data_IF_639620029883
#
_entry.id   IF_639620029883
#
_cell.length_a   1.000
_cell.length_b   1.000
_cell.length_c   1.000
_cell.angle_alpha   90.00
_cell.angle_beta   90.00
_cell.angle_gamma   90.00
#
_symmetry.space_group_name_H-M   'P 1'
#
loop_
_entity.id
_entity.type
_entity.pdbx_description
1 polymer ?
#
# COMPACT_ATOMS: atom_id res chain seq x y z
N UNK A 1 20.37 -26.92 111.77
CA UNK A 1 19.65 -25.94 110.26
C UNK A 1 20.34 -25.94 109.42
N UNK A 2 21.62 -25.09 109.30
CA UNK A 2 22.00 -24.41 108.38
C UNK A 2 22.92 -25.15 107.00
N UNK A 3 23.04 -26.46 107.87
CA UNK A 3 23.95 -27.47 106.88
C UNK A 3 23.07 -28.44 105.71
N UNK A 4 21.95 -28.57 106.42
CA UNK A 4 20.57 -29.17 105.43
C UNK A 4 20.48 -28.15 104.64
N UNK A 5 20.42 -27.24 104.89
CA UNK A 5 19.77 -26.11 103.52
C UNK A 5 20.70 -25.56 102.09
N UNK A 6 21.87 -25.74 102.82
CA UNK A 6 22.64 -25.74 102.02
C UNK A 6 22.77 -27.26 100.92
N UNK A 7 22.98 -28.45 101.60
CA UNK A 7 22.55 -29.53 100.90
C UNK A 7 21.46 -30.00 100.37
N UNK A 8 20.64 -29.12 100.39
CA UNK A 8 19.21 -29.10 99.45
C UNK A 8 19.50 -28.26 98.16
N UNK A 9 20.03 -26.76 98.63
CA UNK A 9 20.21 -26.15 97.41
C UNK A 9 21.21 -26.29 96.26
N UNK A 10 22.39 -27.36 96.46
CA UNK A 10 23.66 -27.87 95.83
C UNK A 10 22.97 -28.98 95.10
N UNK A 11 21.70 -29.91 95.54
CA UNK A 11 21.02 -31.52 94.71
C UNK A 11 20.49 -30.30 94.05
N UNK A 12 19.80 -29.35 94.07
CA UNK A 12 18.47 -28.92 92.89
C UNK A 12 19.36 -28.60 92.11
N UNK A 13 20.10 -27.46 92.29
CA UNK A 13 21.48 -27.45 91.34
C UNK A 13 21.77 -28.19 90.12
N UNK A 14 22.06 -29.27 90.62
CA UNK A 14 22.54 -30.70 90.28
C UNK A 14 21.13 -30.97 89.42
N UNK A 15 20.49 -30.85 90.01
CA UNK A 15 18.82 -31.62 89.18
C UNK A 15 18.95 -30.99 87.74
N UNK A 16 18.90 -29.31 87.84
CA UNK A 16 18.80 -28.50 87.53
C UNK A 16 19.90 -28.49 85.73
N UNK A 17 20.54 -28.76 86.77
CA UNK A 17 21.77 -28.59 85.15
C UNK A 17 21.76 -30.20 84.37
N UNK A 18 21.47 -31.14 85.54
CA UNK A 18 20.75 -32.43 84.57
C UNK A 18 20.02 -32.11 83.53
N UNK A 19 18.66 -31.69 84.31
CA UNK A 19 18.28 -31.37 83.20
C UNK A 19 18.08 -30.78 82.24
N UNK A 20 18.99 -29.23 82.31
CA UNK A 20 19.60 -28.44 81.23
C UNK A 20 19.85 -29.21 80.24
N UNK A 21 21.03 -30.01 80.85
CA UNK A 21 21.84 -31.15 79.89
C UNK A 21 20.97 -32.19 78.73
N UNK A 22 19.98 -32.71 79.98
CA UNK A 22 19.12 -33.70 79.21
C UNK A 22 18.26 -32.71 77.91
N UNK A 23 17.96 -31.56 78.20
CA UNK A 23 17.36 -31.04 77.23
C UNK A 23 18.27 -30.22 76.00
N UNK A 24 19.39 -29.81 76.39
CA UNK A 24 20.16 -29.88 75.25
C UNK A 24 20.48 -30.69 74.36
N UNK A 25 20.72 -32.00 74.81
CA UNK A 25 20.54 -33.25 74.28
C UNK A 25 19.55 -33.47 73.40
N UNK A 26 18.38 -33.29 73.76
CA UNK A 26 16.92 -33.86 73.49
C UNK A 26 17.08 -32.61 71.98
N UNK A 27 17.50 -31.54 72.29
CA UNK A 27 17.60 -30.60 71.23
C UNK A 27 18.43 -30.69 69.85
N UNK A 28 19.58 -31.50 70.42
CA UNK A 28 20.62 -31.81 69.40
C UNK A 28 19.86 -33.35 68.55
N UNK A 29 19.74 -33.71 69.65
CA UNK A 29 19.02 -35.19 68.91
C UNK A 29 17.64 -34.58 68.29
N UNK A 30 17.10 -34.03 68.68
CA UNK A 30 15.96 -33.18 67.94
C UNK A 30 16.04 -32.80 66.58
N UNK A 31 17.20 -32.30 66.51
CA UNK A 31 17.59 -30.89 65.02
C UNK A 31 18.28 -32.15 63.96
N UNK A 32 19.17 -33.55 64.26
CA UNK A 32 19.43 -34.37 63.88
C UNK A 32 18.36 -35.27 63.31
N UNK A 33 17.06 -35.68 64.03
CA UNK A 33 15.88 -35.90 63.46
C UNK A 33 15.13 -35.18 62.31
N UNK A 34 15.43 -34.11 62.22
CA UNK A 34 14.51 -32.91 61.64
C UNK A 34 15.64 -32.77 60.34
N UNK A 35 16.36 -33.13 59.67
CA UNK A 35 16.56 -33.20 58.31
C UNK A 35 15.02 -33.04 57.71
N UNK A 36 14.07 -32.17 57.60
CA UNK A 36 13.55 -31.62 56.79
C UNK A 36 13.93 -31.46 55.24
N UNK A 37 13.88 -33.25 55.01
CA UNK A 37 14.02 -32.83 53.05
C UNK A 37 13.13 -31.94 52.80
N UNK A 38 13.36 -30.86 52.50
CA UNK A 38 13.50 -29.60 51.61
C UNK A 38 12.67 -30.11 50.32
N UNK A 39 11.09 -29.72 50.57
CA UNK A 39 10.61 -30.47 48.89
C UNK A 39 11.75 -30.07 47.94
N UNK A 40 12.42 -30.68 47.10
CA UNK A 40 13.20 -29.75 46.16
C UNK A 40 12.01 -29.13 45.12
N UNK A 41 12.18 -28.15 46.13
CA UNK A 41 11.20 -26.74 45.16
C UNK A 41 12.56 -26.04 43.79
N UNK A 42 12.08 -26.84 42.86
CA UNK A 42 12.58 -26.42 41.65
C UNK A 42 13.12 -25.04 41.68
N UNK A 43 14.36 -24.47 41.74
CA UNK A 43 14.81 -23.56 41.41
C UNK A 43 14.30 -22.82 39.88
N UNK A 44 13.94 -22.00 39.76
CA UNK A 44 14.34 -21.46 38.33
C UNK A 44 15.19 -20.41 38.28
N UNK A 45 16.10 -20.10 37.60
CA UNK A 45 16.65 -19.01 37.49
C UNK A 45 16.66 -17.88 36.18
N UNK A 46 15.74 -16.83 36.01
CA UNK A 46 15.44 -16.54 34.83
C UNK A 46 17.27 -16.12 34.46
N UNK A 47 17.59 -16.38 32.60
CA UNK A 47 18.76 -16.08 32.45
C UNK A 47 18.60 -15.32 31.06
N UNK A 48 18.72 -14.49 30.39
CA UNK A 48 19.19 -13.74 29.06
C UNK A 48 19.52 -14.82 28.15
N UNK A 49 18.75 -14.54 27.25
CA UNK A 49 18.84 -15.50 25.92
C UNK A 49 18.72 -14.95 24.62
N UNK A 50 19.50 -15.56 23.30
CA UNK A 50 19.17 -15.56 22.41
C UNK A 50 18.18 -15.86 21.36
N UNK A 51 17.23 -16.47 21.94
CA UNK A 51 16.34 -17.55 21.55
C UNK A 51 15.16 -16.68 20.18
N UNK A 52 14.99 -15.66 20.78
CA UNK A 52 14.54 -14.50 19.15
C UNK A 52 15.52 -14.62 18.03
N UNK A 53 17.06 -14.38 18.18
CA UNK A 53 17.87 -14.47 17.09
C UNK A 53 17.68 -15.89 16.38
N UNK A 54 17.83 -16.89 17.41
CA UNK A 54 18.50 -18.32 16.86
C UNK A 54 17.02 -18.85 15.92
N UNK A 55 15.67 -18.33 16.47
CA UNK A 55 14.31 -18.54 15.68
C UNK A 55 14.57 -17.74 14.05
N UNK A 56 14.73 -16.41 14.47
CA UNK A 56 14.84 -15.73 13.43
C UNK A 56 15.60 -15.97 12.03
N UNK A 57 16.98 -16.77 12.56
CA UNK A 57 18.09 -17.42 11.75
C UNK A 57 17.67 -19.08 11.35
N UNK A 58 17.04 -19.79 11.77
CA UNK A 58 16.68 -20.88 12.07
C UNK A 58 15.28 -21.12 10.62
N UNK A 59 14.17 -20.14 10.96
CA UNK A 59 13.54 -19.83 10.03
C UNK A 59 13.57 -18.76 9.25
N UNK A 60 14.83 -18.36 8.68
CA UNK A 60 14.55 -17.29 7.60
C UNK A 60 13.66 -17.62 6.14
N UNK A 61 14.28 -18.61 5.55
CA UNK A 61 13.74 -19.19 4.67
C UNK A 61 12.29 -18.84 4.37
N UNK A 62 11.68 -19.26 5.47
CA UNK A 62 9.82 -18.86 5.77
C UNK A 62 9.46 -17.58 5.92
N UNK A 63 10.44 -16.61 6.44
CA UNK A 63 10.31 -15.29 6.70
C UNK A 63 10.46 -14.62 5.22
N UNK A 64 11.53 -15.17 4.28
CA UNK A 64 11.69 -14.76 2.81
C UNK A 64 10.46 -15.11 1.72
N UNK A 65 9.98 -16.22 2.11
CA UNK A 65 8.64 -16.65 1.49
C UNK A 65 7.44 -16.16 2.08
N UNK A 66 7.11 -15.82 2.88
CA UNK A 66 6.24 -14.67 3.36
C UNK A 66 6.07 -13.39 2.45
N UNK A 67 7.59 -12.80 2.90
CA UNK A 67 8.07 -11.17 2.73
C UNK A 67 7.65 -11.38 0.61
N UNK A 68 7.80 -12.57 -0.02
CA UNK A 68 7.60 -12.61 -1.29
C UNK A 68 6.21 -12.76 -1.49
N UNK A 69 5.83 -13.75 -1.03
CA UNK A 69 3.63 -13.88 -1.09
C UNK A 69 3.23 -12.39 -0.93
N UNK A 70 3.85 -11.51 0.80
CA UNK A 70 3.28 -10.43 0.64
C UNK A 70 3.88 -9.12 -0.68
N UNK A 71 4.53 -9.26 -1.02
CA UNK A 71 4.03 -8.31 -2.24
C UNK A 71 3.77 -8.89 -3.78
N UNK A 72 3.42 -10.38 -3.21
CA UNK A 72 2.49 -10.48 -4.51
C UNK A 72 1.51 -10.14 -4.15
N UNK A 73 1.00 -9.99 -3.36
CA UNK A 73 -0.76 -9.47 -2.60
C UNK A 73 -0.75 -8.28 -2.55
N UNK A 74 0.19 -7.30 -2.36
CA UNK A 74 0.31 -5.63 -2.95
C UNK A 74 0.57 -5.60 -4.48
N UNK A 75 0.94 -6.42 -5.06
CA UNK A 75 1.02 -6.15 -6.73
C UNK A 75 -0.28 -6.60 -7.27
N UNK A 76 -1.32 -7.50 -6.68
CA UNK A 76 -2.33 -7.79 -7.18
C UNK A 76 -3.35 -6.64 -6.42
N UNK A 77 -2.97 -6.09 -5.13
CA UNK A 77 -3.89 -5.22 -4.61
C UNK A 77 -3.84 -3.71 -5.97
N UNK A 78 -2.48 -3.51 -6.21
CA UNK A 78 -2.42 -2.44 -6.96
C UNK A 78 -2.97 -2.39 -8.13
N UNK A 79 -2.88 -3.82 -9.30
CA UNK A 79 -2.89 -4.12 -10.67
C UNK A 79 -4.85 -4.15 -10.39
N UNK A 80 -5.24 -4.95 -9.66
CA UNK A 80 -6.76 -4.83 -9.47
C UNK A 80 -7.78 -3.07 -9.20
N UNK A 81 -6.64 -3.03 -8.70
CA UNK A 81 -7.35 -1.51 -8.03
C UNK A 81 -7.10 -0.29 -9.52
N UNK A 82 -5.87 -0.49 -10.39
CA UNK A 82 -5.72 0.64 -10.75
C UNK A 82 -6.36 -0.08 -12.40
N UNK A 83 -6.15 -1.31 -12.57
CA UNK A 83 -7.33 -1.73 -13.80
C UNK A 83 -8.72 -1.08 -13.66
N UNK A 84 -9.32 -1.63 -12.76
CA UNK A 84 -10.85 -1.33 -12.44
C UNK A 84 -10.98 -0.05 -12.59
N UNK A 85 -10.42 0.70 -12.13
CA UNK A 85 -10.49 2.46 -12.25
C UNK A 85 -10.32 2.98 -13.36
N UNK A 86 -9.53 2.45 -14.24
CA UNK A 86 -9.22 3.00 -15.54
C UNK A 86 -9.56 2.38 -16.53
N UNK A 87 -10.48 1.19 -16.57
CA UNK A 87 -11.17 0.52 -17.39
C UNK A 87 -12.88 0.82 -17.07
N UNK A 88 -13.26 0.92 -15.76
CA UNK A 88 -14.45 1.68 -15.42
C UNK A 88 -14.18 3.40 -16.67
N UNK A 89 -13.38 3.44 -16.50
CA UNK A 89 -13.13 5.38 -17.53
C UNK A 89 -13.60 4.82 -19.13
N UNK A 90 -12.68 4.00 -18.70
CA UNK A 90 -12.40 3.41 -20.17
C UNK A 90 -14.30 3.20 -20.62
N UNK A 91 -14.70 2.55 -20.13
CA UNK A 91 -15.92 2.03 -20.62
C UNK A 91 -16.77 2.98 -20.51
N UNK A 92 -16.51 3.83 -19.59
CA UNK A 92 -17.92 4.88 -19.24
C UNK A 92 -18.21 6.16 -19.88
N UNK A 93 -16.60 6.87 -20.16
CA UNK A 93 -16.39 7.94 -20.15
C UNK A 93 -15.43 7.87 -22.18
N UNK A 94 -14.89 7.38 -22.57
CA UNK A 94 -14.76 7.18 -24.33
C UNK A 94 -15.69 7.34 -24.66
N UNK A 95 -16.80 6.38 -25.19
CA UNK A 95 -17.39 6.69 -26.37
C UNK A 95 -18.33 8.13 -26.18
N UNK A 96 -19.00 8.46 -24.71
CA UNK A 96 -19.23 9.69 -24.85
C UNK A 96 -18.57 10.82 -25.00
N UNK A 97 -17.22 10.86 -24.86
CA UNK A 97 -16.47 11.67 -25.23
C UNK A 97 -16.29 11.74 -26.86
N UNK A 98 -15.94 10.85 -26.97
CA UNK A 98 -16.58 10.87 -28.68
C UNK A 98 -17.55 11.00 -29.33
N UNK A 99 -18.78 10.65 -28.41
CA UNK A 99 -20.21 11.96 -29.29
C UNK A 99 -19.84 12.96 -29.26
N UNK A 100 -19.38 13.69 -28.19
CA UNK A 100 -19.07 14.93 -28.03
C UNK A 100 -18.31 15.60 -28.70
N UNK A 101 -17.02 15.07 -29.24
CA UNK A 101 -16.36 15.15 -29.82
C UNK A 101 -16.36 15.22 -31.68
N UNK A 102 -17.57 14.51 -31.96
CA UNK A 102 -18.21 14.39 -33.15
C UNK A 102 -18.99 15.32 -33.31
N UNK A 103 -20.07 15.71 -32.34
CA UNK A 103 -20.97 16.94 -32.32
C UNK A 103 -20.16 18.15 -32.97
N UNK A 104 -21.09 19.09 -33.35
CA UNK A 104 -20.86 20.36 -33.85
C UNK A 104 -20.64 21.49 -32.57
N UNK A 105 -21.41 21.75 -31.31
CA UNK A 105 -20.88 21.58 -30.28
C UNK A 105 -19.38 21.25 -29.63
N UNK A 106 -19.15 20.43 -29.73
CA UNK A 106 -18.30 19.71 -29.48
C UNK A 106 -16.73 20.26 -30.43
N UNK A 107 -16.48 20.21 -31.53
CA UNK A 107 -16.09 20.95 -32.27
C UNK A 107 -15.76 22.00 -32.43
N UNK A 108 -16.76 22.71 -32.31
CA UNK A 108 -16.63 24.33 -31.74
C UNK A 108 -15.87 24.60 -30.33
N UNK A 109 -16.27 23.95 -29.05
CA UNK A 109 -15.88 24.10 -28.11
C UNK A 109 -14.17 23.71 -27.74
N UNK A 110 -13.64 22.68 -28.43
CA UNK A 110 -12.28 22.33 -28.45
C UNK A 110 -11.33 22.82 -29.83
N UNK A 111 -12.12 23.90 -30.94
CA UNK A 111 -11.39 25.20 -31.35
C UNK A 111 -11.49 26.24 -30.81
N UNK A 112 -12.39 26.23 -29.91
CA UNK A 112 -12.48 27.85 -29.05
C UNK A 112 -11.39 27.31 -27.81
N UNK A 113 -11.61 26.30 -27.35
CA UNK A 113 -10.47 26.06 -26.15
C UNK A 113 -8.78 26.25 -26.73
N UNK A 114 -8.49 25.63 -27.66
CA UNK A 114 -7.23 25.41 -28.52
C UNK A 114 -6.86 26.99 -28.58
N UNK A 115 -7.58 27.75 -29.33
CA UNK A 115 -7.53 28.85 -29.25
C UNK A 115 -7.48 30.23 -28.50
N UNK A 116 -8.19 30.10 -27.82
CA UNK A 116 -8.50 31.20 -26.62
C UNK A 116 -8.63 30.48 -25.23
N UNK A 117 -8.54 29.48 -25.15
CA UNK A 117 -9.26 28.70 -23.39
C UNK A 117 -7.93 27.55 -23.08
N UNK A 118 -8.59 26.86 -22.55
CA UNK A 118 -7.94 25.81 -21.77
C UNK A 118 -8.35 24.16 -22.26
N UNK A 119 -7.95 23.69 -23.28
CA UNK A 119 -7.79 22.25 -23.92
C UNK A 119 -7.62 21.17 -22.60
N UNK A 120 -7.05 21.33 -21.57
CA UNK A 120 -6.77 20.24 -20.65
C UNK A 120 -8.08 20.32 -19.80
N UNK A 121 -8.91 21.40 -19.82
CA UNK A 121 -10.27 21.51 -19.14
C UNK A 121 -11.47 20.80 -19.78
N UNK A 122 -11.13 21.03 -21.00
CA UNK A 122 -12.38 20.53 -21.64
C UNK A 122 -12.12 18.73 -21.84
N UNK A 123 -10.92 18.04 -21.41
CA UNK A 123 -10.44 16.91 -21.27
C UNK A 123 -10.69 16.33 -20.71
N UNK A 124 -10.66 17.09 -18.94
CA UNK A 124 -10.95 16.75 -17.87
C UNK A 124 -12.50 16.75 -17.26
N UNK A 125 -13.00 17.69 -18.36
CA UNK A 125 -14.41 18.22 -17.82
C UNK A 125 -15.21 16.99 -18.53
N UNK A 126 -15.09 16.29 -19.73
CA UNK A 126 -16.20 15.51 -20.72
C UNK A 126 -15.34 14.36 -21.32
N UNK A 127 -14.14 13.85 -20.94
CA UNK A 127 -12.99 12.93 -20.93
C UNK A 127 -13.35 11.91 -19.55
N UNK A 128 -12.23 12.75 -18.53
CA UNK A 128 -11.84 11.81 -17.63
C UNK A 128 -12.65 12.14 -16.32
N UNK A 129 -13.73 13.46 -16.33
CA UNK A 129 -15.24 13.68 -15.62
C UNK A 129 -14.70 14.68 -14.12
N UNK A 130 -15.12 15.58 -13.64
CA UNK A 130 -14.86 16.45 -12.66
C UNK A 130 -14.51 15.67 -11.41
N UNK A 131 -14.52 14.67 -11.09
CA UNK A 131 -14.33 13.91 -9.68
C UNK A 131 -12.92 13.03 -10.35
N UNK A 132 -12.73 12.95 -11.51
CA UNK A 132 -11.25 12.14 -11.32
C UNK A 132 -9.82 12.55 -10.16
N UNK A 133 -10.11 13.38 -9.83
CA UNK A 133 -8.61 13.76 -9.02
C UNK A 133 -9.09 12.81 -7.80
N UNK A 134 -10.11 13.31 -7.41
CA UNK A 134 -11.16 12.96 -5.76
C UNK A 134 -11.02 10.98 -6.07
N UNK A 135 -11.22 10.33 -7.18
CA UNK A 135 -11.02 9.05 -7.76
C UNK A 135 -9.65 8.38 -7.47
N UNK A 136 -8.73 9.03 -8.03
CA UNK A 136 -7.15 8.97 -8.19
C UNK A 136 -7.31 8.87 -6.96
N UNK A 137 -7.73 9.72 -5.89
CA UNK A 137 -7.32 10.16 -4.21
C UNK A 137 -7.89 9.07 -3.64
N UNK A 138 -8.81 8.72 -3.53
CA UNK A 138 -9.44 7.20 -2.81
C UNK A 138 -8.84 5.99 -3.56
N UNK A 139 -8.36 5.89 -4.72
CA UNK A 139 -7.60 5.09 -5.18
C UNK A 139 -6.12 4.70 -4.86
N UNK A 140 -5.86 5.54 -4.34
CA UNK A 140 -4.90 5.91 -3.77
C UNK A 140 -4.50 5.30 -2.42
N UNK A 141 -5.35 5.84 -1.56
CA UNK A 141 -5.88 5.51 -0.28
C UNK A 141 -6.12 4.04 -0.41
N UNK A 142 -7.15 3.38 -1.22
CA UNK A 142 -7.59 2.01 -1.05
C UNK A 142 -5.92 1.20 -1.23
N UNK A 143 -5.80 1.34 -1.87
CA UNK A 143 -4.28 0.66 -2.32
C UNK A 143 -3.06 0.76 -1.37
N UNK A 144 -2.93 2.29 -0.38
CA UNK A 144 -1.75 1.90 0.32
C UNK A 144 -2.80 1.47 1.62
N UNK A 145 -3.74 1.66 2.38
CA UNK A 145 -4.43 0.95 3.61
C UNK A 145 -4.09 -0.44 3.70
N UNK A 146 -4.50 -1.04 2.19
CA UNK A 146 -4.92 -2.73 2.02
C UNK A 146 -3.50 -3.24 2.08
N UNK A 147 -2.58 -2.25 1.34
CA UNK A 147 -0.86 -2.71 1.22
C UNK A 147 -0.20 -2.96 2.83
N UNK A 148 -1.22 -1.79 3.90
CA UNK A 148 -0.54 -1.30 4.81
C UNK A 148 -1.14 -2.70 5.58
N UNK A 149 -2.13 -3.44 5.92
CA UNK A 149 -2.72 -4.35 6.62
C UNK A 149 -2.11 -5.84 5.90
N UNK A 150 -1.52 -5.89 4.82
CA UNK A 150 -0.91 -7.15 4.45
C UNK A 150 0.57 -7.00 4.65
N UNK A 151 1.16 -5.73 5.15
CA UNK A 151 2.34 -5.71 5.71
C UNK A 151 2.80 -5.65 6.89
N UNK A 152 1.31 -5.07 7.92
CA UNK A 152 1.42 -5.69 9.26
C UNK A 152 1.16 -7.03 9.31
N UNK A 153 0.37 -7.58 8.41
CA UNK A 153 0.06 -9.70 8.90
C UNK A 153 1.85 -9.99 8.47
N UNK A 154 2.43 -9.40 7.52
CA UNK A 154 4.20 -10.02 7.34
C UNK A 154 4.78 -9.84 8.81
N UNK A 155 4.62 -8.51 9.22
CA UNK A 155 5.09 -8.32 10.72
C UNK A 155 4.64 -8.94 11.96
N UNK A 156 3.68 -9.83 11.90
CA UNK A 156 3.00 -10.73 12.66
C UNK A 156 3.25 -12.04 12.80
N UNK A 157 3.37 -12.54 11.40
CA UNK A 157 4.18 -13.26 10.98
C UNK A 157 5.50 -13.66 11.59
N UNK A 158 6.25 -12.59 11.05
CA UNK A 158 8.09 -12.87 11.85
C UNK A 158 7.88 -12.55 13.50
N UNK A 159 6.58 -11.52 14.26
CA UNK A 159 6.89 -12.03 15.53
C UNK A 159 6.71 -13.44 15.91
N UNK A 160 5.61 -13.92 15.35
CA UNK A 160 4.59 -15.22 15.68
C UNK A 160 6.16 -16.08 15.65
N UNK A 161 7.01 -16.30 14.46
CA UNK A 161 7.94 -17.28 14.25
C UNK A 161 9.15 -16.42 14.97
N UNK A 162 9.54 -15.79 15.36
CA UNK A 162 10.61 -15.21 16.46
C UNK A 162 10.43 -15.89 17.78
N UNK A 163 8.99 -15.66 18.38
CA UNK A 163 8.67 -16.17 19.57
C UNK A 163 8.08 -17.26 20.02
N UNK A 164 8.31 -18.44 18.70
CA UNK A 164 8.35 -19.62 19.06
C UNK A 164 9.25 -20.65 20.66
N UNK A 165 8.67 -20.87 21.13
CA UNK A 165 9.21 -21.76 22.79
C UNK A 165 9.35 -20.34 23.34
N UNK A 166 9.09 -19.31 23.38
CA UNK A 166 9.47 -18.01 24.40
C UNK A 166 8.10 -18.08 25.15
N UNK A 167 8.34 -17.64 26.98
CA UNK A 167 7.52 -17.55 27.45
C UNK A 167 7.11 -15.90 27.48
N UNK A 168 6.04 -16.00 26.67
CA UNK A 168 5.52 -14.33 26.25
C UNK A 168 5.22 -13.67 27.58
N UNK A 169 4.63 -14.02 28.56
CA UNK A 169 4.30 -13.20 29.62
C UNK A 169 5.80 -12.85 30.12
N UNK A 170 6.29 -13.07 30.53
CA UNK A 170 7.43 -13.23 31.06
C UNK A 170 8.48 -12.01 30.44
N UNK A 171 8.56 -11.56 29.12
CA UNK A 171 9.03 -11.06 28.05
C UNK A 171 7.93 -9.78 27.42
N UNK A 172 6.92 -9.75 28.31
CA UNK A 172 5.50 -8.81 27.54
C UNK A 172 6.19 -7.88 27.29
N UNK A 173 7.32 -6.98 28.03
CA UNK A 173 7.19 -5.33 28.36
C UNK A 173 8.40 -5.37 26.92
N UNK A 174 9.39 -6.21 26.75
CA UNK A 174 9.95 -5.97 25.40
C UNK A 174 9.45 -6.47 24.55
N UNK A 175 8.54 -6.65 24.29
CA UNK A 175 8.02 -7.69 23.19
C UNK A 175 6.90 -6.47 22.47
N UNK A 176 6.05 -5.81 23.39
CA UNK A 176 5.33 -4.47 23.46
C UNK A 176 6.07 -3.30 22.65
N UNK A 177 6.97 -3.15 23.32
CA UNK A 177 8.47 -1.86 22.86
C UNK A 177 8.36 -2.21 21.98
N UNK A 178 9.07 -3.27 21.18
CA UNK A 178 9.65 -3.54 20.00
C UNK A 178 8.20 -3.43 19.05
N UNK A 179 6.94 -3.93 19.36
CA UNK A 179 5.51 -3.71 18.16
C UNK A 179 5.42 -2.26 17.97
N UNK A 180 5.15 -1.22 19.39
CA UNK A 180 4.80 -0.16 18.96
C UNK A 180 6.03 0.77 17.94
N UNK A 181 7.51 0.71 18.36
CA UNK A 181 8.27 1.35 17.49
C UNK A 181 8.06 0.87 15.86
N UNK A 182 7.77 -0.66 15.99
CA UNK A 182 7.72 -0.78 14.28
C UNK A 182 6.48 -0.07 14.11
N UNK A 183 5.32 -0.04 14.52
CA UNK A 183 3.42 0.54 14.03
C UNK A 183 4.18 1.87 13.61
N UNK A 184 4.86 2.80 14.67
CA UNK A 184 4.81 3.79 14.20
C UNK A 184 5.68 4.02 13.12
N UNK A 185 6.79 3.39 12.55
CA UNK A 185 7.58 3.61 11.61
C UNK A 185 7.12 2.85 10.39
N UNK A 186 6.21 2.06 10.54
CA UNK A 186 5.55 1.36 9.45
C UNK A 186 4.37 2.75 8.84
N UNK A 187 3.75 3.48 10.14
CA UNK A 187 2.59 4.49 9.98
C UNK A 187 3.27 5.92 9.01
N UNK A 188 4.46 6.25 9.63
CA UNK A 188 5.06 7.04 9.19
C UNK A 188 5.77 7.03 7.85
N UNK A 189 6.38 6.24 6.99
CA UNK A 189 6.71 5.41 6.04
C UNK A 189 5.70 5.49 4.75
N UNK A 190 4.45 4.69 5.33
CA UNK A 190 3.42 4.53 4.65
C UNK A 190 2.42 5.69 4.53
N UNK A 191 2.46 6.92 5.25
CA UNK A 191 2.13 8.01 5.02
C UNK A 191 3.51 9.18 4.05
N UNK A 192 4.23 8.91 4.07
CA UNK A 192 5.31 9.86 3.38
C UNK A 192 5.13 9.00 1.27
N UNK A 193 4.56 7.78 1.56
CA UNK A 193 3.91 6.81 0.56
C UNK A 193 3.08 7.63 -0.49
N UNK A 194 2.10 7.63 0.63
CA UNK A 194 0.84 7.80 0.16
C UNK A 194 0.93 9.62 -0.35
N UNK A 195 1.69 10.55 0.62
CA UNK A 195 2.13 11.80 0.01
C UNK A 195 2.42 11.95 -1.30
N UNK A 196 3.76 11.23 -1.49
CA UNK A 196 4.53 10.93 -2.99
C UNK A 196 3.90 10.85 -4.18
N UNK A 197 2.30 9.74 -3.98
CA UNK A 197 1.55 9.14 -5.30
C UNK A 197 0.31 10.24 -5.36
N UNK A 198 0.07 10.60 -4.62
CA UNK A 198 -1.01 11.67 -4.37
C UNK A 198 -0.36 13.20 -5.01
N UNK A 199 0.69 13.66 -5.17
CA UNK A 199 1.11 14.54 -5.39
C UNK A 199 1.72 14.40 -7.23
N UNK A 200 1.25 13.16 -7.48
CA UNK A 200 1.78 13.01 -9.19
C UNK A 200 0.39 13.42 -9.95
N UNK A 201 0.19 14.63 -10.78
CA UNK A 201 -0.64 15.34 -11.44
C UNK A 201 -1.25 14.11 -12.57
N UNK A 202 -1.89 13.23 -12.42
CA UNK A 202 -2.12 11.83 -13.20
C UNK A 202 -3.47 12.65 -14.24
N UNK A 203 -4.39 13.65 -13.39
CA UNK A 203 -5.41 14.03 -14.62
C UNK A 203 -4.85 14.96 -15.56
N UNK A 204 -3.65 15.93 -14.93
CA UNK A 204 -3.08 16.79 -15.96
C UNK A 204 -2.18 16.24 -16.94
N UNK A 205 -1.66 14.93 -16.53
CA UNK A 205 -0.62 14.19 -18.01
C UNK A 205 -1.42 13.32 -18.57
N UNK A 206 -2.86 12.97 -18.22
CA UNK A 206 -4.37 12.44 -19.37
C UNK A 206 -4.25 13.36 -19.86
N UNK A 207 -4.78 14.57 -19.55
CA UNK A 207 -5.03 15.95 -20.18
C UNK A 207 -4.50 15.90 -21.45
N UNK A 208 -2.85 16.50 -21.02
CA UNK A 208 -1.69 16.84 -21.52
C UNK A 208 -1.70 16.19 -22.91
N UNK A 209 -1.72 14.59 -22.74
CA UNK A 209 -1.98 13.38 -23.77
C UNK A 209 -2.33 13.84 -24.65
N UNK A 210 -3.87 13.51 -24.24
CA UNK A 210 -4.79 13.32 -25.07
C UNK A 210 -5.78 15.07 -26.02
N UNK A 211 -5.05 16.39 -25.45
CA UNK A 211 -5.09 17.35 -26.25
C UNK A 211 -4.35 17.84 -26.66
N UNK A 212 -2.93 17.25 -26.86
CA UNK A 212 -1.57 17.15 -27.62
C UNK A 212 -2.12 16.21 -29.21
N UNK A 213 -3.39 15.44 -28.99
CA UNK A 213 -3.79 14.49 -30.63
C UNK A 213 -4.98 15.24 -31.51
N UNK A 214 -5.98 16.14 -30.42
CA UNK A 214 -6.71 16.59 -30.67
C UNK A 214 -6.06 18.08 -31.18
N UNK A 215 -5.40 18.85 -30.96
CA UNK A 215 -4.35 19.98 -31.31
C UNK A 215 -3.85 19.48 -32.24
N UNK A 216 -2.92 18.11 -32.67
CA UNK A 216 -2.74 17.91 -33.85
C UNK A 216 -3.92 17.86 -34.97
N UNK A 217 -4.81 17.10 -34.87
CA UNK A 217 -5.81 16.77 -35.51
C UNK A 217 -6.43 18.01 -36.22
N UNK A 218 -6.66 19.07 -35.42
CA UNK A 218 -7.63 20.91 -35.21
C UNK A 218 -6.38 21.10 -36.15
N UNK A 219 -5.23 21.50 -35.78
CA UNK A 219 -3.97 22.19 -37.01
C UNK A 219 -4.08 21.73 -38.21
N UNK A 220 -4.21 19.94 -38.37
CA UNK A 220 -4.53 19.58 -40.18
C UNK A 220 -6.03 19.91 -40.43
N UNK A 221 -6.85 19.72 -40.02
CA UNK A 221 -8.75 20.23 -40.90
C UNK A 221 -7.95 21.98 -41.09
N UNK A 222 -7.33 22.02 -40.37
CA UNK A 222 -7.16 24.14 -40.94
C UNK A 222 -6.88 24.78 -41.78
N UNK A 223 -5.29 23.63 -42.11
CA UNK A 223 -4.34 23.57 -43.29
C UNK A 223 -5.38 22.70 -44.22
N UNK A 224 -5.84 21.41 -44.19
CA UNK A 224 -6.72 21.24 -45.33
C UNK A 224 -7.45 21.88 -46.28
N UNK A 225 -8.10 22.92 -45.35
CA UNK A 225 -9.03 24.50 -46.13
C UNK A 225 -8.41 25.10 -46.84
N UNK A 226 -6.90 24.98 -46.76
CA UNK A 226 -6.12 25.43 -47.83
C UNK A 226 -5.67 24.50 -48.87
N UNK A 227 -5.64 23.53 -48.84
CA UNK A 227 -4.98 22.35 -49.54
C UNK A 227 -6.36 22.23 -50.47
N UNK A 228 -7.53 22.08 -50.19
CA UNK A 228 -8.92 21.75 -50.80
C UNK A 228 -9.03 22.90 -52.02
N UNK A 229 -8.63 24.58 -51.19
CA UNK A 229 -8.39 25.60 -52.65
C UNK A 229 -7.63 25.48 -53.83
N UNK A 230 -6.88 24.46 -53.73
CA UNK A 230 -5.68 24.09 -54.87
C UNK A 230 -6.35 23.02 -55.84
N UNK A 231 -7.14 22.02 -55.12
CA UNK A 231 -7.87 20.85 -55.66
C UNK A 231 -8.84 21.44 -56.81
N UNK A 232 -9.56 22.34 -56.13
CA UNK A 232 -10.83 22.83 -56.54
C UNK A 232 -10.55 23.98 -57.68
N UNK A 233 -9.22 24.66 -57.76
CA UNK A 233 -8.33 25.77 -58.63
C UNK A 233 -7.70 25.14 -59.91
N UNK A 234 -7.83 24.01 -60.01
CA UNK A 234 -7.63 23.43 -61.42
C UNK A 234 -9.06 22.91 -61.76
N UNK A 235 -10.26 23.07 -61.43
CA UNK A 235 -11.49 22.86 -62.66
C UNK A 235 -12.36 24.16 -62.35
N UNK A 236 -11.60 25.22 -63.10
CA UNK A 236 -12.29 26.32 -63.01
C UNK A 236 -12.15 26.76 -64.32
N UNK A 237 -11.43 25.69 -65.18
CA UNK A 237 -11.76 26.13 -66.98
C UNK A 237 -12.50 25.20 -67.53
N UNK A 238 -13.62 24.83 -67.70
CA UNK A 238 -14.53 24.68 -68.55
C UNK A 238 -15.75 23.72 -68.27
N UNK A 239 -17.04 24.18 -68.08
CA UNK A 239 -18.12 23.75 -67.71
C UNK A 239 -18.54 22.32 -68.04
N UNK A 240 -18.79 21.48 -66.49
CA UNK A 240 -19.32 20.17 -66.53
C UNK A 240 -19.27 19.56 -65.43
N UNK A 241 -20.44 19.63 -64.81
CA UNK A 241 -20.78 18.50 -63.44
C UNK A 241 -19.91 17.61 -63.26
N UNK A 242 -19.10 17.60 -62.58
CA UNK A 242 -18.28 16.76 -61.70
C UNK A 242 -18.63 16.62 -60.45
N UNK A 243 -18.85 16.12 -59.79
CA UNK A 243 -19.10 15.71 -58.13
C UNK A 243 -18.11 15.32 -57.92
N UNK A 244 -17.66 15.39 -57.34
CA UNK A 244 -16.00 14.80 -56.55
C UNK A 244 -16.96 14.04 -55.49
N UNK A 245 -15.99 13.28 -54.48
CA UNK A 245 -16.93 12.50 -53.80
C UNK A 245 -16.80 12.98 -52.57
N UNK A 246 -17.73 14.60 -52.48
CA UNK A 246 -18.90 15.35 -51.90
C UNK A 246 -20.28 15.40 -52.79
N UNK A 247 -20.52 14.38 -53.37
CA UNK A 247 -21.51 14.49 -54.38
C UNK A 247 -23.05 14.58 -53.72
N UNK A 248 -23.51 14.31 -52.75
CA UNK A 248 -24.96 14.98 -52.05
C UNK A 248 -25.13 16.41 -52.44
N UNK A 249 -24.10 17.44 -52.87
CA UNK A 249 -23.94 18.68 -52.53
C UNK A 249 -23.94 19.64 -53.89
N UNK A 250 -24.17 19.02 -54.94
CA UNK A 250 -24.22 19.10 -56.41
C UNK A 250 -25.50 19.60 -57.32
N UNK A 251 -26.89 18.82 -56.38
CA UNK A 251 -28.30 18.93 -56.94
C UNK A 251 -29.35 18.96 -55.96
N UNK A 252 -29.73 20.04 -56.01
CA UNK A 252 -30.95 20.73 -55.61
C UNK A 252 -31.13 21.91 -54.07
N UNK A 253 -31.60 23.12 -54.00
CA UNK A 253 -31.78 23.72 -53.26
C UNK A 253 -30.58 24.63 -52.43
N UNK A 254 -30.30 25.84 -53.27
CA UNK A 254 -30.01 27.16 -52.17
C UNK A 254 -31.41 27.68 -51.53
N UNK A 255 -31.31 27.47 -50.36
CA UNK A 255 -32.25 28.06 -49.52
C UNK A 255 -32.60 28.11 -47.78
N UNK A 256 -31.89 26.99 -47.15
CA UNK A 256 -31.83 26.84 -46.01
C UNK A 256 -31.29 26.03 -45.13
N UNK A 257 -29.79 25.79 -45.86
CA UNK A 257 -28.77 24.84 -45.11
C UNK A 257 -28.10 26.39 -44.33
N UNK A 258 -28.40 25.98 -43.04
CA UNK A 258 -27.79 27.05 -42.26
C UNK A 258 -26.18 26.65 -42.07
N UNK A 259 -25.41 27.51 -42.08
CA UNK A 259 -23.45 27.17 -42.20
C UNK A 259 -23.18 25.89 -41.79
N UNK A 260 -24.10 25.77 -39.99
CA UNK A 260 -24.19 24.64 -39.42
C UNK A 260 -24.03 22.84 -40.23
N UNK A 261 -25.27 23.58 -40.95
CA UNK A 261 -25.00 21.70 -42.02
C UNK A 261 -24.16 21.53 -42.54
N UNK A 262 -23.04 22.79 -43.12
CA UNK A 262 -21.95 22.24 -43.72
C UNK A 262 -21.02 21.43 -42.58
N UNK A 263 -20.65 22.11 -41.56
CA UNK A 263 -20.05 21.45 -40.71
C UNK A 263 -20.38 20.35 -40.16
N UNK A 264 -21.90 20.03 -39.91
CA UNK A 264 -22.11 18.58 -39.65
C UNK A 264 -22.21 17.61 -41.20
N UNK A 265 -22.07 17.58 -41.66
CA UNK A 265 -21.73 16.84 -43.07
C UNK A 265 -20.33 16.85 -42.79
N UNK A 266 -19.14 17.61 -42.52
CA UNK A 266 -17.87 17.48 -42.43
C UNK A 266 -17.35 16.41 -40.76
N UNK A 267 -18.31 16.75 -40.10
CA UNK A 267 -17.84 16.10 -38.63
C UNK A 267 -18.53 14.40 -39.02
N UNK A 268 -19.57 14.42 -39.30
CA UNK A 268 -19.72 13.42 -39.94
C UNK A 268 -19.14 12.14 -40.48
N UNK A 269 -18.33 12.69 -41.59
CA UNK A 269 -17.58 12.56 -42.78
C UNK A 269 -16.38 12.00 -41.69
N UNK A 270 -15.67 12.87 -40.79
CA UNK A 270 -14.63 12.47 -40.12
C UNK A 270 -14.95 11.90 -38.91
N UNK A 271 -15.86 11.67 -38.26
CA UNK A 271 -16.56 10.68 -37.60
C UNK A 271 -16.33 9.79 -38.41
N UNK A 272 -16.59 9.01 -39.39
CA UNK A 272 -17.33 7.85 -40.13
C UNK A 272 -15.41 7.45 -40.29
N UNK A 273 -14.78 8.32 -40.70
CA UNK A 273 -12.88 7.69 -41.36
C UNK A 273 -12.18 7.56 -39.78
N UNK A 274 -12.46 8.32 -38.82
CA UNK A 274 -11.48 8.35 -37.94
C UNK A 274 -11.81 8.28 -36.24
N UNK A 275 -13.50 7.86 -36.33
CA UNK A 275 -13.64 7.83 -34.85
C UNK A 275 -12.59 6.70 -34.15
N UNK A 276 -12.49 5.33 -34.84
CA UNK A 276 -12.03 4.11 -34.04
C UNK A 276 -10.60 4.51 -33.82
N UNK A 277 -10.31 4.96 -34.77
CA UNK A 277 -8.83 5.16 -34.68
C UNK A 277 -8.48 5.99 -33.74
N UNK A 278 -8.70 7.01 -33.45
CA UNK A 278 -8.89 8.08 -32.19
C UNK A 278 -9.55 7.58 -31.02
N UNK A 279 -10.84 6.49 -31.07
CA UNK A 279 -10.84 5.91 -29.68
C UNK A 279 -9.12 5.35 -29.93
N UNK A 280 -8.91 4.51 -30.47
CA UNK A 280 -8.01 3.81 -30.04
C UNK A 280 -6.53 4.51 -29.11
N UNK A 281 -6.33 5.46 -29.90
CA UNK A 281 -5.55 6.77 -29.62
C UNK A 281 -5.57 7.26 -27.97
N UNK A 282 -6.87 7.64 -27.58
CA UNK A 282 -7.49 7.61 -26.76
C UNK A 282 -6.84 6.72 -25.35
N UNK A 283 -7.56 5.72 -25.74
CA UNK A 283 -7.65 4.11 -24.98
C UNK A 283 -5.83 3.90 -24.89
N UNK A 284 -5.14 4.46 -25.66
CA UNK A 284 -3.60 4.00 -25.82
C UNK A 284 -3.13 5.08 -24.42
N UNK A 285 -3.21 6.09 -24.75
CA UNK A 285 -2.60 7.32 -23.41
C UNK A 285 -3.30 6.95 -22.65
N UNK A 286 -4.77 6.50 -22.11
CA UNK A 286 -5.11 6.06 -21.11
C UNK A 286 -4.50 4.88 -20.10
N UNK A 287 -3.82 3.95 -21.00
CA UNK A 287 -3.03 2.95 -20.36
C UNK A 287 -1.95 2.67 -20.27
N UNK A 288 -1.19 4.11 -21.22
CA UNK A 288 -0.12 4.16 -20.75
C UNK A 288 0.50 5.12 -19.09
N UNK A 289 -0.32 5.67 -19.00
CA UNK A 289 -0.56 6.43 -17.78
C UNK A 289 -0.80 5.13 -16.65
N UNK A 290 -2.14 4.65 -17.06
CA UNK A 290 -2.35 3.48 -16.09
C UNK A 290 -1.19 2.78 -15.67
N UNK A 291 -0.37 1.98 -16.77
CA UNK A 291 0.77 1.41 -16.84
C UNK A 291 2.10 2.07 -15.31
N UNK A 292 2.65 3.75 -15.94
CA UNK A 292 2.85 4.48 -15.08
C UNK A 292 2.79 4.39 -14.01
N UNK A 293 1.15 4.45 -13.67
CA UNK A 293 0.88 4.53 -12.33
C UNK A 293 0.85 3.51 -11.41
N UNK A 294 0.97 2.26 -12.14
CA UNK A 294 1.36 1.17 -11.51
C UNK A 294 2.59 0.89 -11.11
N UNK A 295 3.85 1.50 -12.08
CA UNK A 295 5.53 1.78 -11.76
C UNK A 295 5.01 2.61 -10.35
N UNK A 296 4.55 3.93 -10.18
CA UNK A 296 4.57 4.94 -9.62
C UNK A 296 4.07 3.97 -7.87
N UNK A 297 3.54 2.94 -7.61
CA UNK A 297 3.68 1.99 -6.39
C UNK A 297 4.89 1.13 -6.36
N UNK A 298 5.44 0.97 -7.10
CA UNK A 298 6.43 -0.01 -7.19
C UNK A 298 7.26 0.17 -6.03
N UNK A 299 7.44 1.42 -5.13
CA UNK A 299 8.78 1.93 -3.95
C UNK A 299 7.98 1.13 -2.78
N UNK A 300 6.58 0.75 -2.62
CA UNK A 300 6.08 0.08 -1.68
C UNK A 300 7.40 -1.61 -1.72
N UNK A 301 7.03 -1.90 -2.28
CA UNK A 301 8.03 -3.18 -2.20
C UNK A 301 9.37 -3.26 -1.59
N UNK A 302 9.97 -2.22 -2.35
CA UNK A 302 11.54 -1.67 -1.25
C UNK A 302 11.21 -1.13 -0.35
N UNK A 303 10.05 -0.60 0.13
CA UNK A 303 9.52 0.17 1.97
C UNK A 303 9.83 -1.46 2.67
N UNK A 304 8.41 -2.42 2.14
CA UNK A 304 8.14 -3.45 2.88
C UNK A 304 9.72 -4.32 2.66
N UNK A 305 10.50 -4.70 1.91
CA UNK A 305 11.48 -5.24 2.51
C UNK A 305 12.41 -4.44 3.61
N UNK A 306 12.84 -2.99 3.88
CA UNK A 306 13.30 -2.22 4.52
C UNK A 306 12.88 -2.84 5.89
N UNK A 307 11.51 -2.44 5.77
CA UNK A 307 10.67 -2.72 7.12
C UNK A 307 11.00 -4.08 7.96
N UNK A 308 10.75 -5.00 6.76
CA UNK A 308 11.49 -6.44 7.18
C UNK A 308 12.45 -6.64 7.68
N UNK A 309 13.56 -6.33 7.06
CA UNK A 309 14.64 -6.41 7.78
C UNK A 309 15.14 -5.26 8.49
N UNK A 310 14.91 -4.29 8.96
CA UNK A 310 14.70 -3.44 10.16
C UNK A 310 14.12 -4.35 11.37
N UNK A 311 12.69 -4.96 11.20
CA UNK A 311 11.73 -5.62 12.22
C UNK A 311 13.03 -7.10 12.57
N UNK A 312 13.57 -7.65 11.77
CA UNK A 312 14.29 -8.37 11.85
C UNK A 312 15.03 -8.25 12.34
N UNK A 313 16.02 -7.25 12.56
CA UNK A 313 17.58 -6.92 13.44
C UNK A 313 17.14 -6.30 14.77
N UNK A 314 15.98 -5.78 14.86
CA UNK A 314 15.18 -5.12 16.02
C UNK A 314 15.49 -6.51 17.26
N UNK A 315 14.45 -7.51 16.47
CA UNK A 315 14.42 -8.89 16.78
C UNK A 315 15.24 -9.69 17.73
N UNK A 316 16.40 -9.39 16.35
CA UNK A 316 17.76 -10.41 16.70
C UNK A 316 18.27 -9.45 17.85
N UNK A 317 18.56 -8.09 18.06
CA UNK A 317 19.01 -7.57 18.94
C UNK A 317 18.14 -7.30 20.97
N UNK A 318 16.95 -7.64 20.52
CA UNK A 318 16.12 -7.94 21.62
C UNK A 318 16.39 -9.22 22.15
N UNK A 319 16.61 -8.75 23.61
CA UNK A 319 17.64 -10.12 24.88
C UNK A 319 15.68 -10.84 25.28
N UNK A 320 15.87 -11.89 25.58
CA UNK A 320 14.77 -12.36 26.51
C UNK A 320 15.06 -13.18 27.39
N UNK A 321 14.64 -12.94 28.71
CA UNK A 321 14.43 -14.01 30.05
C UNK A 321 13.91 -15.60 29.24
N UNK A 322 14.39 -15.97 30.08
CA UNK A 322 14.09 -18.24 30.44
C UNK A 322 14.18 -18.54 31.37
N UNK A 323 13.17 -19.21 31.55
CA UNK A 323 13.34 -19.85 33.15
C UNK A 323 14.07 -21.13 32.73
N UNK A 324 15.81 -21.30 33.62
CA UNK A 324 16.27 -22.83 33.74
C UNK A 324 16.35 -22.98 34.83
N UNK A 325 16.25 -24.42 35.08
CA UNK A 325 16.28 -25.16 35.88
C UNK A 325 17.68 -25.09 36.51
N UNK A 326 17.77 -24.77 37.89
CA UNK A 326 19.16 -24.91 38.66
C UNK A 326 18.65 -26.09 39.69
N UNK A 327 19.70 -27.16 39.19
CA UNK A 327 20.12 -27.98 39.91
C UNK A 327 21.18 -27.60 40.78
N UNK A 328 20.77 -28.01 42.46
CA UNK A 328 22.27 -27.32 42.97
C UNK A 328 22.63 -29.02 43.51
N UNK A 329 23.72 -28.25 42.77
CA UNK A 329 24.68 -29.47 43.33
C UNK A 329 25.40 -29.77 44.83
N UNK A 330 24.49 -30.55 45.64
CA UNK A 330 24.87 -30.15 47.06
C UNK A 330 26.12 -31.61 47.01
#
# INVERSE_FOLDING_TARGET
MLKYFWNTIIILIFFSVILISIALIKQEINQEKNILKTPITEKFQEVLTDTLKQNIEKYHNDILQNLEMTKQDIDKIITENVDKTFDELINNNVDKYLDFHYSVIGEYTELFAFTFGDMNKVINEKLLGKDFDKTINKLSQEIVNNSYLKIQRHLQDIEIIATKNVDLELNKNGLENLKLNIKENLETNLLDMKATILTTAIATKLAISISSKISAKLALKSAGKTATKLAASTTAASGGITCGIAAPLCGIAFGTITWFGTDAIVISADEYLNKDDFKQEIISSLNEVKLELKEQYKPLFTELEKISQNYQEKIKETKILEKRKVIDNF
#
